data_IF_517539951617
#
_entry.id   IF_517539951617
#
_cell.length_a   1.000
_cell.length_b   1.000
_cell.length_c   1.000
_cell.angle_alpha   90.00
_cell.angle_beta   90.00
_cell.angle_gamma   90.00
#
_symmetry.space_group_name_H-M   'P 1'
#
loop_
_entity.id
_entity.type
_entity.pdbx_description
1 polymer ?
#
# COMPACT_ATOMS: atom_id res chain seq x y z
N UNK A 1 -49.38 10.20 29.88
CA UNK A 1 -47.65 9.97 29.97
C UNK A 1 -47.23 8.69 29.76
N UNK A 2 -47.64 7.37 29.26
CA UNK A 2 -47.68 6.47 28.64
C UNK A 2 -47.39 6.25 27.41
N UNK A 3 -48.11 7.05 26.31
CA UNK A 3 -48.04 7.34 25.38
C UNK A 3 -46.77 8.01 24.98
N UNK A 4 -46.47 9.21 25.92
CA UNK A 4 -44.92 9.54 25.62
C UNK A 4 -43.87 9.08 26.00
N UNK A 5 -43.87 7.87 27.00
CA UNK A 5 -42.67 6.83 27.01
C UNK A 5 -42.31 5.74 25.71
N UNK A 6 -43.61 5.48 25.35
CA UNK A 6 -43.80 4.88 24.36
C UNK A 6 -42.83 5.55 22.75
N UNK A 7 -42.83 6.85 22.67
CA UNK A 7 -42.71 7.67 21.60
C UNK A 7 -41.21 7.82 21.74
N UNK A 8 -40.59 8.23 23.36
CA UNK A 8 -39.23 7.92 23.54
C UNK A 8 -38.33 7.16 23.58
N UNK A 9 -39.22 5.31 23.65
CA UNK A 9 -38.30 4.45 23.35
C UNK A 9 -38.22 3.84 22.60
N UNK A 10 -39.18 4.71 20.71
CA UNK A 10 -38.88 4.23 19.81
C UNK A 10 -37.67 4.96 19.05
N UNK A 11 -37.02 5.60 19.27
CA UNK A 11 -36.32 6.95 18.89
C UNK A 11 -34.68 6.47 19.48
N UNK A 12 -34.73 5.41 20.49
CA UNK A 12 -33.84 4.86 21.10
C UNK A 12 -32.77 4.01 20.51
N UNK A 13 -32.93 3.25 18.92
CA UNK A 13 -32.59 2.23 18.93
C UNK A 13 -31.90 2.57 17.14
N UNK A 14 -31.46 3.99 17.05
CA UNK A 14 -31.07 4.33 15.79
C UNK A 14 -29.15 4.40 16.25
N UNK A 15 -28.41 3.78 16.01
CA UNK A 15 -27.42 3.44 15.51
C UNK A 15 -26.49 3.94 15.90
N UNK A 16 -25.76 2.84 16.65
CA UNK A 16 -24.09 2.52 17.35
C UNK A 16 -23.87 1.64 16.39
N UNK A 17 -23.71 2.78 15.05
CA UNK A 17 -22.74 1.48 14.22
C UNK A 17 -21.31 2.24 14.28
N UNK A 18 -20.16 2.09 14.11
CA UNK A 18 -19.39 2.65 14.37
C UNK A 18 -18.81 2.81 12.76
N UNK A 19 -19.21 3.92 12.29
CA UNK A 19 -18.85 4.55 10.63
C UNK A 19 -17.52 4.61 10.41
N UNK A 20 -17.05 2.95 10.15
CA UNK A 20 -15.82 2.95 9.15
C UNK A 20 -16.62 2.91 7.98
N UNK A 21 -16.65 4.71 7.44
CA UNK A 21 -17.13 4.24 6.26
C UNK A 21 -15.62 5.20 5.87
N UNK A 22 -14.89 3.62 5.33
CA UNK A 22 -13.76 3.40 4.16
C UNK A 22 -14.70 3.80 3.28
N UNK A 23 -14.61 4.48 2.51
CA UNK A 23 -15.62 4.80 0.99
C UNK A 23 -14.91 3.43 0.28
N UNK A 24 -15.25 2.52 0.07
CA UNK A 24 -15.28 1.43 -0.85
C UNK A 24 -14.41 1.91 -2.73
N UNK A 25 -15.49 3.32 -2.60
CA UNK A 25 -15.43 3.48 -3.57
C UNK A 25 -14.11 4.46 -4.29
N UNK A 26 -13.20 4.74 -3.03
CA UNK A 26 -12.06 5.69 -3.23
C UNK A 26 -11.13 4.78 -4.00
N UNK A 27 -11.32 3.32 -3.49
CA UNK A 27 -10.57 2.12 -3.60
C UNK A 27 -10.16 2.05 -5.17
N UNK A 28 -11.54 2.69 -5.88
CA UNK A 28 -11.74 2.06 -7.23
C UNK A 28 -11.17 2.82 -8.79
N UNK A 29 -10.64 4.49 -8.02
CA UNK A 29 -10.46 5.56 -9.03
C UNK A 29 -8.78 5.44 -8.48
N UNK A 30 -8.05 5.01 -8.20
CA UNK A 30 -6.34 5.06 -7.79
C UNK A 30 -6.27 3.50 -7.95
N UNK A 31 -5.26 3.43 -9.56
CA UNK A 31 -5.04 2.32 -10.33
C UNK A 31 -4.04 1.99 -9.53
N UNK A 32 -2.91 3.00 -8.50
CA UNK A 32 -2.21 2.33 -7.41
C UNK A 32 -2.75 2.26 -5.82
N UNK A 33 -2.87 1.44 -5.12
CA UNK A 33 -3.94 1.76 -3.58
C UNK A 33 -2.10 1.70 -2.82
N UNK A 34 -0.89 2.15 -3.39
CA UNK A 34 -0.18 2.17 -2.60
C UNK A 34 1.32 3.12 -2.87
N UNK A 35 1.15 4.04 -3.71
CA UNK A 35 2.26 5.11 -3.67
C UNK A 35 2.57 5.66 -2.43
N UNK A 36 3.42 6.46 -1.72
CA UNK A 36 4.11 6.94 -1.07
C UNK A 36 3.21 8.61 -1.06
N UNK A 37 2.62 9.16 -0.09
CA UNK A 37 2.89 10.89 -0.02
C UNK A 37 3.49 11.48 -0.85
N UNK A 38 4.94 11.01 -0.75
CA UNK A 38 6.28 12.36 -1.49
C UNK A 38 6.12 11.82 -2.93
N UNK A 39 5.76 10.51 -3.29
CA UNK A 39 5.69 9.94 -4.44
C UNK A 39 4.39 10.99 -5.43
N UNK A 40 3.44 10.83 -4.81
CA UNK A 40 2.26 11.16 -5.06
C UNK A 40 2.61 12.81 -5.59
N UNK A 41 2.89 13.60 -4.60
CA UNK A 41 3.46 14.83 -4.91
C UNK A 41 4.51 15.37 -5.68
N UNK A 42 5.77 14.08 -5.92
CA UNK A 42 6.13 14.39 -6.81
C UNK A 42 5.95 14.91 -8.51
N UNK A 43 5.19 13.28 -8.57
CA UNK A 43 4.86 13.10 -9.70
C UNK A 43 3.79 14.27 -10.04
N UNK A 44 2.85 14.61 -9.40
CA UNK A 44 1.54 15.92 -9.96
C UNK A 44 3.04 17.30 -9.91
N UNK A 45 4.00 17.19 -9.25
CA UNK A 45 4.59 18.82 -9.90
C UNK A 45 4.96 18.09 -10.85
N UNK A 46 5.62 17.22 -11.04
CA UNK A 46 6.64 16.81 -12.28
C UNK A 46 5.11 16.83 -13.79
N UNK A 47 4.10 16.66 -13.20
CA UNK A 47 2.84 16.37 -14.51
C UNK A 47 2.53 18.53 -15.31
N UNK A 48 3.60 19.02 -14.37
CA UNK A 48 3.18 20.61 -14.45
C UNK A 48 4.17 20.99 -15.12
N UNK A 49 5.33 20.44 -15.08
CA UNK A 49 6.91 20.49 -16.20
C UNK A 49 6.62 20.14 -17.57
N UNK A 50 7.32 21.26 -18.54
CA UNK A 50 6.86 20.78 -19.79
C UNK A 50 8.44 20.00 -20.31
N UNK A 51 7.83 18.68 -21.41
CA UNK A 51 8.96 18.09 -21.75
C UNK A 51 10.15 17.78 -21.33
N UNK A 52 10.82 18.96 -21.57
CA UNK A 52 11.95 19.05 -21.66
C UNK A 52 13.29 19.19 -20.18
N UNK A 53 12.17 19.39 -19.14
CA UNK A 53 12.33 19.94 -17.88
C UNK A 53 11.68 18.37 -16.84
N UNK A 54 10.79 17.68 -17.39
CA UNK A 54 10.43 16.57 -16.69
C UNK A 54 11.66 14.97 -16.80
N UNK A 55 11.91 14.96 -15.56
CA UNK A 55 12.36 13.96 -15.05
C UNK A 55 12.11 12.20 -15.41
N UNK A 56 13.07 11.81 -16.65
CA UNK A 56 13.11 10.42 -17.06
C UNK A 56 13.09 9.39 -15.83
N UNK A 57 13.16 9.93 -15.06
CA UNK A 57 13.12 8.48 -13.95
C UNK A 57 12.24 7.92 -13.70
N UNK A 58 11.30 8.30 -13.98
CA UNK A 58 9.37 8.16 -14.35
C UNK A 58 8.94 7.21 -15.33
N UNK A 59 9.64 7.24 -17.15
CA UNK A 59 9.32 6.46 -17.77
C UNK A 59 10.02 5.18 -17.59
N UNK A 60 10.67 5.03 -16.93
CA UNK A 60 10.93 3.42 -17.17
C UNK A 60 9.74 2.57 -15.75
N UNK A 61 8.92 1.67 -16.34
CA UNK A 61 8.07 0.86 -16.21
C UNK A 61 8.57 0.17 -14.51
N UNK A 62 9.50 -0.16 -14.39
CA UNK A 62 9.99 -0.75 -12.87
C UNK A 62 10.24 -0.06 -12.09
N UNK A 63 10.96 1.26 -12.41
CA UNK A 63 10.87 2.45 -11.59
C UNK A 63 10.11 2.51 -10.69
N UNK A 64 8.92 2.81 -11.71
CA UNK A 64 7.20 3.44 -11.49
C UNK A 64 6.74 2.78 -9.99
N UNK A 65 6.86 1.10 -11.12
CA UNK A 65 6.26 0.01 -9.61
C UNK A 65 7.37 -0.10 -8.56
N UNK A 66 8.28 0.25 -8.25
CA UNK A 66 8.94 0.21 -7.30
C UNK A 66 8.67 1.37 -6.15
N UNK A 67 8.60 2.62 -7.06
CA UNK A 67 8.25 3.92 -6.15
C UNK A 67 6.59 3.69 -5.86
N UNK A 68 5.73 2.93 -6.18
CA UNK A 68 4.48 2.54 -5.95
C UNK A 68 4.32 1.56 -4.70
N UNK A 69 5.32 1.20 -4.63
CA UNK A 69 5.77 0.32 -3.11
C UNK A 69 5.52 1.39 -2.02
N UNK A 70 5.22 0.86 -0.89
CA UNK A 70 5.72 1.44 0.19
C UNK A 70 6.53 1.41 1.19
N UNK A 71 6.94 2.58 2.43
CA UNK A 71 8.42 1.93 2.81
C UNK A 71 8.42 1.47 4.17
N UNK A 72 9.36 1.44 4.80
CA UNK A 72 9.69 0.24 6.02
C UNK A 72 9.94 0.94 7.37
N UNK A 73 10.08 2.68 7.49
CA UNK A 73 9.44 3.11 9.08
C UNK A 73 8.43 3.99 9.72
N UNK A 74 6.91 3.92 8.36
CA UNK A 74 6.08 4.17 9.19
C UNK A 74 4.53 3.56 8.36
N UNK A 75 3.65 3.71 8.84
CA UNK A 75 2.46 3.14 8.18
C UNK A 75 1.73 3.34 6.90
N UNK A 76 1.81 2.06 6.22
CA UNK A 76 2.09 2.19 4.49
C UNK A 76 3.18 1.52 4.88
N UNK A 77 3.68 0.16 4.92
CA UNK A 77 4.59 -0.69 4.21
C UNK A 77 4.44 -2.15 4.52
N UNK A 78 4.64 -2.61 3.40
CA UNK A 78 4.40 -3.87 2.83
C UNK A 78 5.70 -4.92 3.50
N UNK A 79 5.11 -5.84 3.76
CA UNK A 79 6.02 -7.05 3.67
C UNK A 79 5.75 -7.52 2.56
N UNK A 80 7.26 -8.12 2.72
CA UNK A 80 7.96 -8.32 0.78
C UNK A 80 7.22 -9.94 1.25
N UNK A 81 6.34 -10.38 0.62
CA UNK A 81 5.69 -11.60 0.90
C UNK A 81 6.46 -12.35 -0.23
N UNK A 82 6.67 -12.43 -1.17
CA UNK A 82 7.33 -13.28 -2.37
C UNK A 82 8.79 -12.81 -2.80
N UNK A 83 9.68 -12.68 -1.54
CA UNK A 83 11.07 -12.82 -2.08
C UNK A 83 11.51 -13.03 -3.18
N UNK A 84 12.33 -12.98 -4.21
CA UNK A 84 13.10 -13.52 -5.29
C UNK A 84 13.99 -14.27 -4.56
N UNK A 85 14.52 -14.70 -3.53
CA UNK A 85 15.50 -15.14 -2.71
C UNK A 85 14.67 -16.78 -1.94
N UNK A 86 13.51 -16.39 -1.56
CA UNK A 86 12.43 -17.73 -0.84
C UNK A 86 12.35 -18.72 -2.34
N UNK A 87 12.60 -18.23 -3.81
CA UNK A 87 12.50 -19.09 -4.98
C UNK A 87 13.79 -19.52 -5.32
N UNK A 88 14.75 -19.22 -4.41
CA UNK A 88 15.73 -20.36 -4.48
C UNK A 88 15.61 -21.57 -3.31
N UNK A 89 16.00 -23.10 -4.47
CA UNK A 89 16.08 -23.73 -3.61
C UNK A 89 16.91 -23.89 -2.75
N UNK A 90 16.70 -24.50 -1.17
CA UNK A 90 17.47 -24.81 0.16
C UNK A 90 18.68 -25.64 -0.44
N UNK A 91 18.86 -26.73 -1.35
CA UNK A 91 19.97 -27.55 -1.63
C UNK A 91 20.93 -26.30 -2.48
N UNK A 92 20.28 -25.37 -3.57
CA UNK A 92 21.66 -24.91 -3.78
C UNK A 92 22.10 -23.50 -3.15
N UNK A 93 21.40 -23.29 -2.10
CA UNK A 93 22.13 -21.97 -0.89
C UNK A 93 22.96 -23.31 0.13
N UNK A 94 23.26 -24.44 0.09
CA UNK A 94 23.71 -25.65 0.74
C UNK A 94 25.17 -25.92 -0.22
N UNK A 95 24.88 -26.21 -1.49
CA UNK A 95 25.84 -26.30 -2.06
C UNK A 95 27.03 -25.15 -2.56
N UNK A 96 26.16 -23.96 -2.55
CA UNK A 96 27.01 -22.62 -2.45
C UNK A 96 27.86 -22.11 -1.33
N UNK A 97 26.87 -22.62 -0.30
CA UNK A 97 28.00 -22.21 0.95
C UNK A 97 29.61 -23.34 1.11
N UNK A 98 28.74 -24.94 0.65
CA UNK A 98 29.70 -25.73 0.76
C UNK A 98 31.33 -25.97 -0.15
N UNK A 99 30.69 -24.93 -1.38
CA UNK A 99 31.94 -24.99 -2.16
C UNK A 99 32.62 -23.65 -1.61
N UNK A 100 32.00 -22.90 -0.70
CA UNK A 100 32.43 -21.40 -0.22
C UNK A 100 33.66 -21.66 0.99
N UNK A 101 33.11 -22.97 1.30
CA UNK A 101 33.73 -23.22 2.57
C UNK A 101 33.04 -22.83 4.14
N UNK A 102 31.90 -22.97 3.51
CA UNK A 102 30.93 -22.16 5.01
C UNK A 102 30.21 -23.08 5.57
N UNK A 103 29.75 -24.20 5.13
CA UNK A 103 29.23 -24.93 5.68
C UNK A 103 29.89 -26.78 4.74
N UNK A 104 30.10 -27.99 5.93
CA UNK A 104 30.48 -28.82 5.85
C UNK A 104 29.27 -29.95 5.55
#
# INVERSE_FOLDING_TARGET
>A
MKIAILFMSLLGLSTCAPVFIISSDEIQQNPTPYAHEAVLKNSAMESLLPSELRNHFYDNPHTAAGLAQQSWLGYKEMQVINREADKIPREKIFHALQNAGFAR
#
